data_IF_812679639803
#
_entry.id   IF_812679639803
#
_cell.length_a   1.000
_cell.length_b   1.000
_cell.length_c   1.000
_cell.angle_alpha   90.00
_cell.angle_beta   90.00
_cell.angle_gamma   90.00
#
_symmetry.space_group_name_H-M   'P 1'
#
loop_
_entity.id
_entity.type
_entity.pdbx_description
1 polymer ?
#
# COMPACT_ATOMS: atom_id res chain seq x y z
N UNK A 1 -31.51 3.40 43.24
CA UNK A 1 -31.75 3.26 42.01
C UNK A 1 -30.87 1.41 41.60
N UNK A 2 -31.48 1.12 41.63
CA UNK A 2 -31.50 -0.15 41.23
C UNK A 2 -30.34 -0.34 39.77
N UNK A 3 -29.41 -1.11 39.93
CA UNK A 3 -28.69 -1.61 39.45
C UNK A 3 -27.99 -0.58 37.27
N UNK A 4 -28.03 0.91 38.11
CA UNK A 4 -27.67 1.65 37.02
C UNK A 4 -25.82 1.73 37.29
N UNK A 5 -25.53 1.35 35.93
CA UNK A 5 -24.04 0.84 35.94
C UNK A 5 -23.59 -0.16 36.39
N UNK A 6 -24.20 -1.35 36.44
CA UNK A 6 -23.89 -2.69 36.37
C UNK A 6 -23.62 -3.09 35.26
N UNK A 7 -22.41 -3.92 35.24
CA UNK A 7 -22.10 -4.48 33.93
C UNK A 7 -23.10 -5.47 33.48
N UNK A 8 -24.08 -5.45 32.44
CA UNK A 8 -25.12 -6.70 31.96
C UNK A 8 -23.90 -7.55 31.18
N UNK A 9 -24.07 -9.05 31.51
CA UNK A 9 -22.64 -9.56 30.89
C UNK A 9 -23.93 -10.07 29.32
N UNK A 10 -22.50 -9.60 28.18
CA UNK A 10 -23.43 -9.96 27.08
C UNK A 10 -22.78 -11.36 26.45
N UNK A 11 -23.22 -11.69 25.70
CA UNK A 11 -22.23 -13.43 25.38
C UNK A 11 -21.14 -12.92 24.71
N UNK A 12 -20.80 -14.13 25.13
CA UNK A 12 -20.99 -15.19 26.01
C UNK A 12 -20.64 -14.64 27.53
N UNK A 13 -21.83 -15.37 28.40
CA UNK A 13 -22.18 -14.81 29.66
C UNK A 13 -21.14 -14.90 30.70
N UNK A 14 -20.10 -15.81 30.12
CA UNK A 14 -18.98 -16.41 31.00
C UNK A 14 -18.02 -15.43 30.44
N UNK A 15 -16.80 -15.25 31.42
CA UNK A 15 -15.58 -14.31 31.39
C UNK A 15 -14.48 -15.36 30.53
N UNK A 16 -14.43 -15.14 29.49
CA UNK A 16 -14.11 -15.84 28.65
C UNK A 16 -11.81 -15.47 28.57
N UNK A 17 -11.16 -16.02 28.99
CA UNK A 17 -9.72 -16.04 29.45
C UNK A 17 -9.26 -15.55 27.93
N UNK A 18 -7.95 -14.71 27.85
CA UNK A 18 -7.64 -14.12 26.63
C UNK A 18 -6.79 -15.39 26.25
N UNK A 19 -6.09 -16.73 27.02
CA UNK A 19 -6.06 -18.50 26.18
C UNK A 19 -6.83 -18.83 25.60
N UNK A 20 -8.52 -18.69 26.41
CA UNK A 20 -9.59 -19.15 25.70
C UNK A 20 -9.79 -18.59 23.95
N UNK A 21 -9.42 -17.03 23.91
CA UNK A 21 -9.79 -16.42 23.06
C UNK A 21 -8.41 -16.61 22.23
N UNK A 22 -7.24 -17.00 22.20
CA UNK A 22 -6.27 -17.24 21.42
C UNK A 22 -6.02 -18.90 20.95
N UNK A 23 -6.73 -20.15 21.72
CA UNK A 23 -6.80 -20.65 21.61
C UNK A 23 -5.83 -21.69 21.55
N UNK A 24 -5.69 -22.96 21.03
CA UNK A 24 -4.19 -23.63 20.77
C UNK A 24 -3.23 -23.21 19.98
N UNK A 25 -3.43 -21.92 19.01
CA UNK A 25 -2.20 -21.61 18.43
C UNK A 25 -1.83 -20.69 19.12
N UNK A 26 -0.81 -20.63 21.00
CA UNK A 26 -0.27 -20.13 21.41
C UNK A 26 0.75 -19.14 20.44
N UNK A 27 1.02 -17.75 20.76
CA UNK A 27 2.06 -16.93 19.84
C UNK A 27 1.19 -16.37 18.65
N UNK A 28 0.16 -16.85 18.31
CA UNK A 28 -0.38 -16.28 16.84
C UNK A 28 -1.91 -15.65 17.26
N UNK A 29 -2.13 -14.66 16.97
CA UNK A 29 -3.74 -14.25 17.84
C UNK A 29 -4.16 -14.03 16.06
N UNK A 30 -5.68 -14.33 16.03
CA UNK A 30 -6.37 -14.32 14.91
C UNK A 30 -5.59 -15.18 13.59
N UNK A 31 -5.46 -16.50 14.15
CA UNK A 31 -4.91 -17.30 13.44
C UNK A 31 -6.80 -18.46 13.10
N UNK A 32 -6.59 -18.62 11.87
CA UNK A 32 -6.08 -18.72 10.74
C UNK A 32 -5.15 -17.86 9.57
N UNK A 33 -4.12 -17.82 9.27
CA UNK A 33 -4.18 -17.07 8.37
C UNK A 33 -4.47 -17.63 6.81
N UNK A 34 -4.78 -16.33 5.82
CA UNK A 34 -5.32 -16.37 4.71
C UNK A 34 -3.97 -17.08 3.61
N UNK A 35 -3.63 -17.85 3.08
CA UNK A 35 -3.09 -18.26 1.88
C UNK A 35 -3.13 -17.67 0.82
N UNK A 36 -2.13 -17.38 0.02
CA UNK A 36 -2.56 -16.63 -1.30
C UNK A 36 -2.02 -18.25 -2.64
N UNK A 37 -2.60 -17.99 -4.06
CA UNK A 37 -2.52 -19.04 -4.71
C UNK A 37 -1.32 -19.25 -4.71
N UNK A 38 -0.10 -18.41 -4.46
CA UNK A 38 1.57 -18.98 -4.67
C UNK A 38 2.26 -19.19 -3.53
N UNK A 39 1.03 -19.35 -1.88
CA UNK A 39 2.05 -19.75 -0.94
C UNK A 39 2.66 -20.97 -0.84
N UNK A 40 2.54 -22.46 -1.55
CA UNK A 40 3.86 -23.29 -1.99
C UNK A 40 4.35 -22.66 -2.69
N UNK A 41 4.31 -22.55 -3.97
CA UNK A 41 5.58 -21.84 -4.60
C UNK A 41 6.33 -20.70 -3.54
N UNK A 42 5.96 -20.05 -3.04
CA UNK A 42 7.15 -19.21 -2.20
C UNK A 42 7.59 -20.21 -0.77
N UNK A 43 6.99 -21.04 -0.36
CA UNK A 43 7.10 -22.15 0.73
C UNK A 43 8.48 -22.92 -0.05
N UNK A 44 8.32 -23.10 -0.82
CA UNK A 44 9.71 -24.27 -1.37
C UNK A 44 10.84 -23.28 -1.49
N UNK A 45 10.98 -22.07 -1.33
CA UNK A 45 12.09 -21.42 -0.88
C UNK A 45 12.46 -20.78 0.77
N UNK A 46 11.30 -21.79 0.83
CA UNK A 46 11.81 -21.19 2.82
C UNK A 46 11.75 -19.59 3.01
N UNK A 47 10.81 -18.79 2.91
CA UNK A 47 11.44 -17.33 3.41
C UNK A 47 10.82 -17.09 4.56
N UNK A 48 11.37 -16.26 5.14
CA UNK A 48 10.76 -15.44 6.52
C UNK A 48 9.17 -14.77 6.02
N UNK A 49 8.45 -15.21 6.79
CA UNK A 49 7.34 -14.87 6.78
C UNK A 49 6.92 -13.88 7.18
N UNK A 50 5.44 -12.95 7.20
CA UNK A 50 5.04 -11.27 7.59
C UNK A 50 3.24 -11.53 7.41
N UNK A 51 2.81 -11.83 8.28
CA UNK A 51 1.15 -11.06 8.21
C UNK A 51 0.80 -10.13 7.86
N UNK A 52 0.10 -9.86 7.11
CA UNK A 52 0.05 -8.52 6.42
C UNK A 52 -1.70 -8.69 6.28
N UNK A 53 -2.61 -7.53 7.44
CA UNK A 53 -3.56 -7.88 7.50
C UNK A 53 -3.89 -9.39 7.94
N UNK A 54 -4.71 -10.32 7.30
CA UNK A 54 -4.83 -11.98 7.68
C UNK A 54 -4.11 -12.83 7.21
N UNK A 55 -3.28 -11.82 5.55
CA UNK A 55 -2.39 -12.56 4.70
C UNK A 55 -0.82 -13.27 5.24
N UNK A 56 -0.61 -14.03 4.83
CA UNK A 56 0.71 -14.67 4.94
C UNK A 56 1.36 -13.85 3.83
N UNK A 57 2.28 -13.28 3.54
CA UNK A 57 3.49 -12.84 3.07
C UNK A 57 4.97 -13.57 3.01
N UNK A 58 5.80 -13.50 2.04
CA UNK A 58 7.38 -13.33 2.25
C UNK A 58 7.70 -12.00 2.64
N UNK A 59 8.79 -12.11 3.55
CA UNK A 59 9.54 -11.25 3.64
C UNK A 59 10.64 -10.81 2.58
N UNK A 60 11.51 -11.74 2.42
CA UNK A 60 12.50 -11.61 1.21
C UNK A 60 12.90 -13.33 1.19
N UNK A 61 14.03 -13.25 -0.05
CA UNK A 61 14.06 -14.23 -0.45
C UNK A 61 15.59 -14.88 0.12
N UNK A 62 16.18 -15.04 1.40
CA UNK A 62 17.70 -15.03 1.86
C UNK A 62 18.42 -15.70 1.13
N UNK A 63 19.84 -15.70 0.64
CA UNK A 63 20.70 -16.71 0.17
C UNK A 63 21.19 -17.23 1.75
N UNK A 64 22.09 -18.11 1.33
CA UNK A 64 22.80 -18.79 2.70
C UNK A 64 23.83 -17.80 3.35
N UNK A 65 23.86 -17.67 4.69
CA UNK A 65 24.44 -16.79 5.50
C UNK A 65 23.65 -15.03 5.07
N UNK A 66 23.09 -14.66 4.52
CA UNK A 66 22.40 -13.75 4.46
C UNK A 66 21.09 -13.20 5.01
N UNK A 67 21.50 -12.20 5.94
CA UNK A 67 20.70 -11.63 6.73
C UNK A 67 19.20 -10.84 6.04
N UNK A 68 17.98 -11.25 7.00
CA UNK A 68 17.11 -10.28 6.29
C UNK A 68 17.26 -9.07 5.51
N UNK A 69 18.00 -8.02 6.38
CA UNK A 69 18.04 -6.71 5.88
C UNK A 69 18.82 -6.60 4.71
N UNK A 70 19.82 -7.39 4.68
CA UNK A 70 21.05 -7.66 3.22
C UNK A 70 20.25 -8.01 2.19
N UNK A 71 19.23 -9.51 2.23
CA UNK A 71 18.15 -9.62 1.16
C UNK A 71 17.61 -8.97 0.94
N UNK A 72 16.72 -8.06 1.68
CA UNK A 72 15.98 -6.99 1.03
C UNK A 72 16.54 -5.55 -0.05
N UNK A 73 17.76 -5.12 0.89
CA UNK A 73 18.52 -4.96 0.54
C UNK A 73 18.83 -4.92 -0.71
N UNK A 74 19.59 -6.36 -1.46
CA UNK A 74 20.06 -6.87 -2.40
C UNK A 74 18.32 -7.15 -3.64
N UNK A 75 17.63 -7.52 -3.06
CA UNK A 75 16.63 -7.73 -4.21
C UNK A 75 16.21 -5.96 -4.17
N UNK A 76 15.78 -5.31 -3.27
CA UNK A 76 15.41 -3.68 -4.25
C UNK A 76 16.43 -3.10 -5.44
N UNK A 77 17.96 -3.37 -5.19
CA UNK A 77 19.24 -3.04 -5.60
C UNK A 77 18.48 -3.81 -7.23
N UNK A 78 18.42 -5.13 -7.10
CA UNK A 78 17.92 -5.82 -8.03
C UNK A 78 16.68 -4.92 -8.88
N UNK A 79 15.73 -4.54 -8.60
CA UNK A 79 14.32 -3.77 -9.26
C UNK A 79 15.32 -2.69 -9.65
N UNK A 80 16.07 -2.13 -9.09
CA UNK A 80 16.61 -1.04 -8.92
C UNK A 80 17.60 -0.94 -11.02
N UNK A 81 18.18 -1.65 -10.21
CA UNK A 81 19.01 -1.98 -11.45
C UNK A 81 18.62 -3.19 -12.76
N UNK A 82 18.00 -3.77 -12.73
CA UNK A 82 17.29 -4.99 -13.98
C UNK A 82 15.68 -4.95 -13.33
N UNK A 83 15.34 -5.63 -13.06
CA UNK A 83 14.09 -6.18 -12.88
C UNK A 83 13.32 -7.04 -11.34
N UNK A 84 12.34 -7.17 -10.91
CA UNK A 84 11.86 -7.56 -10.04
C UNK A 84 10.61 -8.30 -9.81
N UNK A 85 10.21 -9.38 -9.72
CA UNK A 85 8.84 -9.70 -9.60
C UNK A 85 7.93 -10.21 -8.09
N UNK A 86 7.29 -10.02 -7.42
CA UNK A 86 6.34 -9.96 -6.57
C UNK A 86 4.86 -10.42 -6.44
N UNK A 87 4.65 -11.39 -5.59
CA UNK A 87 3.02 -11.62 -5.45
C UNK A 87 2.43 -10.20 -4.65
N UNK A 88 1.10 -9.98 -5.50
CA UNK A 88 0.33 -8.76 -4.99
C UNK A 88 -1.55 -9.29 -4.66
N UNK A 89 -1.07 -10.48 -5.10
CA UNK A 89 -2.82 -11.39 -5.09
C UNK A 89 -3.48 -10.56 -3.51
N UNK A 90 -2.87 -10.73 -2.46
CA UNK A 90 -3.41 -9.76 -1.61
C UNK A 90 -4.07 -8.40 -1.20
N UNK A 91 -4.01 -7.95 -2.07
CA UNK A 91 -4.51 -6.65 -2.65
C UNK A 91 -6.26 -6.78 -2.30
N UNK A 92 -6.98 -5.53 -1.82
CA UNK A 92 -8.46 -6.27 -1.66
C UNK A 92 -8.61 -5.69 -3.78
N UNK A 93 -9.61 -6.07 -3.75
CA UNK A 93 -10.01 -6.07 -5.31
C UNK A 93 -11.69 -6.05 -5.77
N UNK A 94 -12.67 -5.16 -5.90
CA UNK A 94 -13.48 -4.73 -6.41
C UNK A 94 -14.08 -4.93 -7.80
N UNK A 95 -14.83 -5.53 -8.32
CA UNK A 95 -15.62 -5.28 -9.38
C UNK A 95 -17.49 -4.35 -9.14
N UNK A 96 -17.17 -3.27 -10.10
CA UNK A 96 -18.07 -2.31 -10.02
C UNK A 96 -18.80 -2.10 -11.01
N UNK A 97 -20.34 -2.58 -11.44
CA UNK A 97 -20.63 -3.06 -12.66
C UNK A 97 -22.29 -2.31 -12.58
N UNK A 98 -22.69 -1.42 -13.67
CA UNK A 98 -24.15 -1.13 -13.72
C UNK A 98 -23.98 0.30 -14.21
N UNK A 99 -24.95 0.87 -14.48
CA UNK A 99 -25.00 2.59 -15.14
C UNK A 99 -24.87 3.13 -13.60
N UNK A 100 -24.84 3.24 -12.62
CA UNK A 100 -24.22 3.82 -11.49
C UNK A 100 -22.86 3.62 -10.79
N UNK A 101 -22.24 2.86 -11.81
CA UNK A 101 -20.68 2.65 -11.24
C UNK A 101 -19.84 3.89 -11.46
N UNK A 102 -19.59 4.74 -12.50
CA UNK A 102 -19.34 6.06 -12.20
C UNK A 102 -19.56 7.02 -11.07
N UNK A 103 -21.10 6.85 -11.19
CA UNK A 103 -21.64 7.99 -9.97
C UNK A 103 -21.03 7.31 -8.16
N UNK A 104 -21.16 5.97 -8.33
CA UNK A 104 -21.02 5.29 -7.02
C UNK A 104 -18.93 5.32 -6.87
N UNK A 105 -18.11 5.58 -7.91
CA UNK A 105 -16.90 5.76 -7.70
C UNK A 105 -16.44 7.07 -7.50
N UNK A 106 -17.14 7.89 -8.05
CA UNK A 106 -16.68 9.32 -7.84
C UNK A 106 -17.50 9.73 -6.03
N UNK A 107 -18.35 9.05 -5.92
CA UNK A 107 -19.21 9.34 -4.64
C UNK A 107 -17.95 8.52 -3.97
N UNK A 108 -17.08 7.14 -3.95
CA UNK A 108 -16.42 6.55 -2.49
C UNK A 108 -15.13 7.85 -2.24
N UNK A 109 -14.78 7.97 -4.42
CA UNK A 109 -13.41 8.49 -4.15
C UNK A 109 -12.85 9.95 -4.32
N UNK A 110 -12.42 10.26 -3.93
CA UNK A 110 -11.23 11.68 -3.52
C UNK A 110 -10.65 12.07 -5.21
N UNK A 111 -10.20 11.52 -6.07
CA UNK A 111 -9.80 11.73 -7.11
C UNK A 111 -10.38 11.84 -7.85
N UNK A 112 -10.22 12.85 -9.04
CA UNK A 112 -11.52 13.32 -10.23
C UNK A 112 -11.25 11.54 -11.19
N UNK A 113 -12.52 11.06 -11.26
CA UNK A 113 -12.63 9.95 -12.13
C UNK A 113 -13.72 9.56 -13.54
N UNK A 114 -14.79 11.03 -13.09
CA UNK A 114 -15.75 10.56 -14.20
C UNK A 114 -15.44 10.80 -15.31
N UNK A 115 -14.18 11.26 -15.81
CA UNK A 115 -13.98 11.48 -17.31
C UNK A 115 -12.75 10.55 -17.55
N UNK A 116 -12.53 9.70 -16.52
CA UNK A 116 -11.43 8.98 -16.80
C UNK A 116 -11.54 7.60 -18.44
N UNK A 117 -10.85 7.55 -19.25
CA UNK A 117 -10.89 6.96 -20.14
C UNK A 117 -11.66 5.35 -20.38
N UNK A 118 -12.15 4.69 -20.71
CA UNK A 118 -11.76 3.15 -20.81
C UNK A 118 -10.58 2.49 -21.05
N UNK A 119 -10.14 1.99 -20.73
CA UNK A 119 -8.62 1.21 -20.89
C UNK A 119 -7.12 2.29 -19.83
N UNK A 120 -8.43 2.73 -18.56
CA UNK A 120 -7.33 4.50 -17.57
C UNK A 120 -7.44 3.85 -16.73
N UNK A 121 -6.28 3.74 -16.27
CA UNK A 121 -6.57 3.73 -14.56
C UNK A 121 -6.08 5.37 -13.95
N UNK A 122 -6.09 4.84 -12.22
CA UNK A 122 -5.73 6.28 -11.49
C UNK A 122 -5.56 6.11 -10.25
N UNK A 123 -4.83 5.95 -9.61
CA UNK A 123 -4.41 5.99 -8.30
C UNK A 123 -5.63 7.11 -7.44
N UNK A 124 -6.12 6.80 -6.36
CA UNK A 124 -7.24 6.86 -5.60
C UNK A 124 -7.18 6.63 -4.30
N UNK A 125 -7.35 7.76 -3.38
CA UNK A 125 -8.23 7.29 -1.73
C UNK A 125 -9.29 7.53 -1.36
N UNK A 126 -9.68 6.94 -0.29
CA UNK A 126 -10.66 6.72 0.25
C UNK A 126 -11.21 7.58 1.31
N UNK A 127 -12.07 8.44 1.51
CA UNK A 127 -12.33 9.00 3.41
C UNK A 127 -13.38 8.79 3.62
N UNK A 128 -13.30 8.92 5.15
CA UNK A 128 -14.58 8.47 6.43
C UNK A 128 -15.03 9.69 6.25
N UNK A 129 -16.64 9.93 6.58
CA UNK A 129 -17.51 11.60 6.88
C UNK A 129 -16.74 12.41 7.74
N UNK A 130 -15.80 12.12 8.38
CA UNK A 130 -15.00 12.84 9.24
C UNK A 130 -14.37 13.54 8.36
N UNK A 131 -13.79 13.08 7.07
CA UNK A 131 -12.35 14.07 6.30
C UNK A 131 -11.17 13.05 6.35
N UNK A 132 -11.05 12.05 7.25
CA UNK A 132 -9.69 10.79 7.64
C UNK A 132 -9.97 10.36 6.39
N UNK A 133 -8.39 9.82 5.81
CA UNK A 133 -7.73 8.85 4.87
C UNK A 133 -8.87 7.65 5.54
N UNK A 134 -8.89 6.79 4.80
CA UNK A 134 -9.59 5.10 5.05
C UNK A 134 -8.51 4.06 4.70
N UNK A 135 -8.48 4.78 3.43
CA UNK A 135 -7.79 3.69 2.36
C UNK A 135 -7.14 4.22 0.96
N UNK A 136 -6.76 3.96 0.11
CA UNK A 136 -5.82 3.98 -1.05
C UNK A 136 -5.91 2.89 -2.20
N UNK A 137 -6.01 2.94 -3.20
CA UNK A 137 -5.42 2.09 -4.17
C UNK A 137 -5.73 2.56 -5.86
N UNK A 138 -5.99 1.73 -6.54
CA UNK A 138 -5.84 2.21 -8.05
C UNK A 138 -7.58 1.93 -8.37
N UNK A 139 -7.94 2.41 -9.39
CA UNK A 139 -9.39 2.69 -9.89
C UNK A 139 -8.69 2.13 -11.42
N UNK A 140 -9.60 1.25 -11.93
CA UNK A 140 -9.43 1.21 -13.91
C UNK A 140 -10.99 0.93 -13.96
N UNK A 141 -10.91 1.99 -15.37
CA UNK A 141 -12.35 1.13 -16.15
C UNK A 141 -11.95 0.84 -17.20
N UNK A 142 -12.56 -0.69 -16.94
CA UNK A 142 -12.58 -1.67 -17.75
C UNK A 142 -13.14 -1.81 -18.86
N UNK A 143 -14.50 -0.85 -18.77
CA UNK A 143 -15.72 -0.83 -19.83
C UNK A 143 -16.49 0.16 -19.38
N UNK A 144 -17.44 0.86 -19.96
CA UNK A 144 -18.41 1.69 -19.85
C UNK A 144 -19.17 1.62 -18.28
N UNK A 145 -19.42 0.95 -18.14
CA UNK A 145 -20.15 0.49 -16.89
C UNK A 145 -19.35 -0.78 -16.24
N UNK A 146 -18.22 -0.75 -16.52
CA UNK A 146 -17.33 -1.92 -15.81
C UNK A 146 -15.93 -1.04 -14.78
N UNK A 147 -15.77 -1.43 -13.56
CA UNK A 147 -14.83 -0.67 -12.73
C UNK A 147 -14.04 -1.64 -11.89
N UNK A 148 -13.05 -1.66 -11.99
CA UNK A 148 -11.84 -2.78 -10.75
C UNK A 148 -11.17 -1.65 -10.02
N UNK A 149 -11.56 -1.60 -8.55
CA UNK A 149 -11.38 -1.20 -7.46
C UNK A 149 -10.33 -1.49 -6.75
N UNK A 150 -8.90 -1.49 -6.48
CA UNK A 150 -7.95 -1.74 -5.76
C UNK A 150 -8.34 -1.26 -4.06
N UNK A 151 -7.50 -2.49 -3.30
CA UNK A 151 -7.48 -1.35 -2.10
C UNK A 151 -6.09 -2.11 -1.08
N UNK A 152 -5.50 -1.58 -0.35
CA UNK A 152 -4.10 -2.13 0.87
C UNK A 152 -4.83 -3.51 0.98
N UNK A 153 -3.70 -4.16 1.41
CA UNK A 153 -3.56 -5.39 1.76
C UNK A 153 -4.49 -5.71 2.86
N UNK A 154 -4.59 -4.81 4.12
CA UNK A 154 -5.49 -4.86 5.46
C UNK A 154 -6.60 -4.51 5.25
N UNK A 155 -6.46 -3.40 4.22
CA UNK A 155 -7.92 -2.70 3.87
C UNK A 155 -8.94 -3.02 3.19
N UNK A 156 -8.86 -4.86 2.49
CA UNK A 156 -9.88 -5.00 1.84
C UNK A 156 -11.29 -5.01 2.20
N UNK A 157 -11.59 -5.88 3.79
CA UNK A 157 -12.63 -6.26 4.31
C UNK A 157 -13.16 -4.40 4.64
N UNK A 158 -12.65 -3.53 4.80
CA UNK A 158 -12.97 -2.48 5.36
C UNK A 158 -13.59 -1.72 4.27
N UNK A 159 -13.03 -1.65 2.99
CA UNK A 159 -13.55 -1.35 1.60
C UNK A 159 -14.40 -2.14 1.67
N UNK A 160 -14.90 -3.23 2.14
CA UNK A 160 -16.35 -3.80 1.43
C UNK A 160 -17.33 -3.31 2.51
N UNK A 161 -17.60 -3.12 3.79
CA UNK A 161 -17.96 -2.51 4.54
C UNK A 161 -18.56 -0.73 3.76
N UNK A 162 -16.98 0.36 3.76
CA UNK A 162 -17.45 1.07 2.99
C UNK A 162 -18.15 1.52 2.01
N UNK A 163 -17.82 0.55 0.85
CA UNK A 163 -18.55 0.44 -0.75
C UNK A 163 -20.00 0.14 -0.11
N UNK A 164 -20.74 -1.05 0.77
CA UNK A 164 -21.64 -1.41 0.92
C UNK A 164 -22.45 0.19 1.63
N UNK A 165 -21.74 0.64 2.71
CA UNK A 165 -22.32 1.47 3.25
C UNK A 165 -22.53 2.85 2.03
N UNK A 166 -22.00 2.98 0.99
CA UNK A 166 -22.02 4.62 0.70
C UNK A 166 -23.46 4.03 -0.29
N UNK A 167 -22.81 2.72 -1.35
CA UNK A 167 -24.22 2.07 -1.88
C UNK A 167 -25.46 1.88 -1.62
N UNK A 168 -25.86 1.63 -0.19
CA UNK A 168 -26.80 1.09 -0.10
C UNK A 168 -27.65 2.09 1.27
N UNK A 169 -26.79 3.04 2.30
CA UNK A 169 -26.87 4.35 2.75
C UNK A 169 -27.11 5.32 2.03
N UNK A 170 -26.07 5.99 1.46
CA UNK A 170 -25.87 7.34 1.40
C UNK A 170 -26.28 7.35 -0.44
N UNK A 171 -26.20 6.27 -1.12
CA UNK A 171 -26.66 6.05 -2.42
C UNK A 171 -28.10 5.33 -3.35
N UNK A 172 -28.84 4.84 -2.15
CA UNK A 172 -30.01 3.79 -2.61
C UNK A 172 -30.42 3.69 -3.62
N UNK A 173 -30.36 4.85 -4.15
CA UNK A 173 -31.42 4.63 -6.15
C UNK A 173 -30.50 3.50 -6.90
N UNK A 174 -28.97 4.07 -6.68
CA UNK A 174 -27.77 3.95 -7.94
C UNK A 174 -27.80 2.32 -8.53
N UNK A 175 -27.66 1.92 -9.43
CA UNK A 175 -28.25 0.71 -10.61
C UNK A 175 -26.94 0.43 -10.48
N UNK A 176 -26.27 -0.27 -9.18
CA UNK A 176 -24.65 -0.67 -9.57
C UNK A 176 -25.10 -1.88 -8.49
N UNK A 177 -23.97 -2.83 -8.96
CA UNK A 177 -23.39 -4.14 -8.01
C UNK A 177 -22.05 -3.62 -7.57
N UNK A 178 -21.50 -4.10 -6.46
CA UNK A 178 -20.29 -4.50 -5.96
C UNK A 178 -20.39 -5.65 -5.63
N UNK A 179 -18.94 -6.19 -6.01
CA UNK A 179 -18.68 -7.71 -5.62
C UNK A 179 -17.36 -7.95 -5.19
N UNK A 180 -16.87 -8.16 -3.80
CA UNK A 180 -15.17 -8.60 -4.12
C UNK A 180 -14.58 -9.64 -5.22
N UNK A 181 -14.03 -9.26 -5.51
CA UNK A 181 -13.11 -10.42 -6.44
C UNK A 181 -11.99 -10.63 -6.10
N UNK A 182 -11.70 -10.31 -4.60
CA UNK A 182 -10.19 -10.74 -4.53
C UNK A 182 -9.61 -11.98 -4.59
N UNK A 183 -9.98 -13.25 -4.48
CA UNK A 183 -9.99 -14.38 -4.29
C UNK A 183 -10.23 -14.93 -5.51
N UNK A 184 -11.06 -14.19 -6.59
CA UNK A 184 -11.04 -14.63 -8.07
C UNK A 184 -9.90 -14.69 -8.70
N UNK A 185 -8.95 -13.16 -8.28
CA UNK A 185 -7.82 -12.88 -8.78
C UNK A 185 -6.75 -12.60 -8.41
N UNK A 186 -5.40 -13.64 -8.69
CA UNK A 186 -4.04 -13.38 -8.11
C UNK A 186 -3.47 -12.61 -8.70
N UNK A 187 -2.40 -11.82 -8.62
CA UNK A 187 -1.49 -10.63 -9.13
C UNK A 187 0.04 -10.94 -8.68
N UNK A 188 0.63 -10.74 -10.04
CA UNK A 188 1.91 -10.53 -9.84
C UNK A 188 2.34 -8.98 -10.19
N UNK A 189 3.32 -8.39 -9.79
CA UNK A 189 4.06 -7.34 -9.85
C UNK A 189 5.42 -7.39 -10.85
N UNK A 190 5.64 -7.10 -12.07
CA UNK A 190 6.83 -6.89 -12.70
C UNK A 190 7.43 -5.57 -12.73
N UNK A 191 8.65 -5.34 -11.69
CA UNK A 191 9.27 -3.85 -12.09
C UNK A 191 10.66 -3.55 -12.25
N UNK A 192 10.74 -2.71 -12.60
CA UNK A 192 12.35 -2.15 -12.61
C UNK A 192 12.65 -1.65 -14.33
N UNK A 193 13.67 -1.24 -14.92
CA UNK A 193 14.19 -0.87 -15.67
C UNK A 193 13.78 -1.40 -16.85
N UNK A 194 14.04 -2.92 -17.13
CA UNK A 194 13.82 -4.04 -18.12
C UNK A 194 12.32 -4.71 -17.88
N UNK A 195 11.32 -4.14 -17.04
CA UNK A 195 10.08 -4.59 -17.15
C UNK A 195 9.34 -4.50 -18.23
N UNK A 196 9.72 -3.61 -18.99
CA UNK A 196 9.12 -3.98 -20.92
C UNK A 196 9.99 -5.07 -21.46
N UNK A 197 11.10 -5.22 -21.22
CA UNK A 197 11.75 -6.29 -22.60
C UNK A 197 11.05 -7.92 -21.58
N UNK A 198 10.91 -8.24 -20.66
CA UNK A 198 10.39 -9.11 -19.87
C UNK A 198 8.84 -9.52 -20.05
N UNK A 199 8.05 -8.01 -20.17
CA UNK A 199 6.41 -8.42 -21.15
C UNK A 199 6.63 -8.71 -22.15
N UNK A 200 7.72 -8.11 -23.15
CA UNK A 200 8.14 -8.47 -24.71
C UNK A 200 8.03 -9.91 -24.85
N UNK A 201 9.46 -10.12 -23.92
CA UNK A 201 9.76 -11.99 -23.94
C UNK A 201 8.47 -12.52 -23.63
N UNK A 202 7.89 -12.39 -23.17
CA UNK A 202 6.49 -12.84 -22.57
C UNK A 202 5.41 -12.93 -23.64
N UNK A 203 5.19 -11.98 -24.93
CA UNK A 203 4.10 -11.71 -25.93
C UNK A 203 3.47 -10.62 -25.59
N UNK A 204 3.67 -10.08 -24.58
CA UNK A 204 2.86 -9.00 -24.48
C UNK A 204 3.44 -7.36 -24.68
N UNK A 205 2.86 -6.97 -25.84
CA UNK A 205 3.03 -5.22 -25.59
C UNK A 205 2.82 -4.49 -24.09
N UNK A 206 3.20 -3.93 -23.63
CA UNK A 206 3.47 -3.47 -22.15
C UNK A 206 2.55 -2.05 -22.31
N UNK A 207 1.28 -1.67 -22.06
CA UNK A 207 0.48 -0.16 -21.54
C UNK A 207 1.56 0.52 -20.70
N UNK A 208 0.79 1.69 -21.52
CA UNK A 208 1.32 2.67 -21.09
C UNK A 208 1.16 3.07 -19.25
N UNK A 209 1.80 3.86 -18.82
CA UNK A 209 1.18 4.43 -17.38
C UNK A 209 0.03 4.81 -17.19
N UNK A 210 -0.76 4.03 -15.73
CA UNK A 210 -1.72 3.90 -15.74
C UNK A 210 -2.80 3.18 -17.14
N UNK A 211 -2.52 2.49 -18.05
CA UNK A 211 -2.83 2.19 -19.08
C UNK A 211 -3.63 0.83 -18.86
N UNK A 212 -4.15 0.21 -19.58
CA UNK A 212 -4.32 -1.09 -19.14
C UNK A 212 -4.71 -1.70 -20.62
N UNK A 213 -4.05 -3.44 -20.57
CA UNK A 213 -4.41 -4.29 -21.59
C UNK A 213 -4.61 -5.86 -21.06
N UNK A 214 -5.15 -6.52 -22.29
CA UNK A 214 -5.37 -8.01 -22.13
C UNK A 214 -4.31 -8.59 -23.00
N UNK A 215 -4.24 -10.04 -22.64
CA UNK A 215 -3.02 -10.62 -23.10
C UNK A 215 -3.22 -12.06 -23.01
N UNK A 216 -2.60 -12.77 -23.48
CA UNK A 216 -1.98 -14.26 -22.87
C UNK A 216 -1.08 -14.71 -22.89
N UNK A 217 -0.77 -15.32 -21.41
CA UNK A 217 0.72 -15.78 -21.16
C UNK A 217 0.81 -17.28 -20.87
N UNK A 218 1.50 -18.30 -22.07
CA UNK A 218 2.09 -19.37 -21.59
C UNK A 218 -0.06 -20.25 -21.70
N UNK A 219 -0.87 -19.45 -22.40
CA UNK A 219 -2.32 -19.76 -21.87
C UNK A 219 -3.39 -19.43 -21.15
N UNK A 220 -2.35 -18.80 -20.45
CA UNK A 220 -3.76 -17.60 -19.21
C UNK A 220 -3.65 -16.72 -19.74
N UNK A 221 -5.01 -15.95 -19.65
CA UNK A 221 -5.24 -15.46 -19.82
C UNK A 221 -5.44 -13.41 -19.05
N UNK A 222 -4.27 -13.18 -18.96
CA UNK A 222 -3.66 -11.72 -18.49
C UNK A 222 -4.63 -10.49 -18.52
N UNK A 223 -4.92 -9.99 -17.63
CA UNK A 223 -5.39 -8.62 -17.63
C UNK A 223 -4.23 -7.46 -16.89
N UNK A 224 -3.44 -6.87 -17.77
CA UNK A 224 -2.20 -6.13 -17.70
C UNK A 224 -2.63 -4.67 -17.22
N UNK A 225 -1.74 -3.96 -15.94
CA UNK A 225 -2.10 -2.89 -15.44
C UNK A 225 -1.22 -2.10 -15.59
N UNK A 226 -0.50 -1.01 -16.22
CA UNK A 226 0.56 -0.17 -16.03
C UNK A 226 0.63 0.16 -14.91
N UNK A 227 0.80 -0.25 -13.42
CA UNK A 227 0.67 0.53 -12.21
C UNK A 227 2.13 0.19 -11.57
N UNK A 228 2.38 1.06 -10.57
CA UNK A 228 3.81 1.26 -9.85
C UNK A 228 4.09 1.70 -8.59
N UNK A 229 4.42 0.50 -7.63
CA UNK A 229 4.51 1.21 -6.00
C UNK A 229 5.76 1.00 -6.16
N UNK A 230 6.82 0.01 -6.40
CA UNK A 230 8.17 0.43 -6.05
C UNK A 230 8.83 2.07 -6.74
N UNK A 231 8.34 2.53 -7.80
CA UNK A 231 8.93 4.56 -8.13
C UNK A 231 9.64 3.90 -9.49
N UNK A 232 9.75 2.36 -9.69
CA UNK A 232 10.54 1.75 -11.06
C UNK A 232 9.02 1.57 -12.01
N UNK A 233 9.62 1.34 -13.61
CA UNK A 233 8.19 0.93 -14.60
C UNK A 233 7.85 -0.16 -14.29
N UNK A 234 6.74 -0.41 -14.34
CA UNK A 234 5.85 -1.44 -13.40
C UNK A 234 4.66 -2.05 -13.91
N UNK A 235 4.17 -3.61 -13.97
CA UNK A 235 2.92 -3.78 -14.33
C UNK A 235 2.59 -4.94 -13.78
N UNK A 236 1.46 -4.75 -13.46
CA UNK A 236 1.00 -5.80 -12.51
C UNK A 236 -0.27 -7.02 -13.65
N UNK A 237 0.17 -7.95 -13.22
CA UNK A 237 -0.43 -8.96 -14.55
C UNK A 237 -1.55 -10.10 -13.47
N UNK A 238 -2.55 -9.82 -13.69
CA UNK A 238 -3.96 -10.16 -13.07
C UNK A 238 -4.20 -11.42 -13.90
N UNK A 239 -4.49 -12.62 -13.19
CA UNK A 239 -4.90 -13.92 -13.66
C UNK A 239 -5.71 -14.56 -12.32
N UNK A 240 -6.49 -15.44 -12.91
CA UNK A 240 -7.65 -16.40 -12.46
C UNK A 240 -6.69 -17.06 -11.27
N UNK A 241 -6.66 -17.07 -9.71
CA UNK A 241 -5.96 -17.64 -8.94
C UNK A 241 -5.57 -18.99 -9.16
N UNK A 242 -6.13 -20.00 -10.01
CA UNK A 242 -5.45 -20.97 -10.13
C UNK A 242 -4.83 -21.37 -10.93
N UNK A 243 -4.69 -20.32 -12.44
CA UNK A 243 -3.49 -20.41 -13.03
C UNK A 243 -2.39 -19.50 -12.56
N UNK A 244 -2.41 -18.59 -11.33
CA UNK A 244 -1.39 -17.92 -11.10
C UNK A 244 0.14 -19.01 -11.31
N UNK A 245 0.41 -19.86 -10.19
CA UNK A 245 1.48 -20.71 -10.29
C UNK A 245 1.90 -21.12 -11.24
N UNK A 246 0.95 -21.01 -12.77
CA UNK A 246 1.85 -21.10 -14.32
C UNK A 246 2.30 -20.01 -14.65
N UNK A 247 1.48 -18.90 -14.48
CA UNK A 247 1.93 -17.63 -14.54
C UNK A 247 2.74 -17.09 -14.20
N UNK A 248 3.22 -17.48 -12.64
CA UNK A 248 4.55 -16.88 -11.99
C UNK A 248 5.50 -17.69 -12.56
N UNK A 249 5.92 -19.03 -12.83
CA UNK A 249 6.90 -20.00 -13.67
C UNK A 249 7.36 -20.00 -14.52
N UNK A 250 6.17 -19.03 -15.51
CA UNK A 250 6.91 -18.38 -16.87
C UNK A 250 7.23 -17.21 -16.69
N UNK A 251 7.19 -16.59 -15.76
CA UNK A 251 7.11 -15.00 -15.47
C UNK A 251 8.54 -14.78 -14.73
N UNK A 252 8.62 -15.87 -13.48
CA UNK A 252 10.03 -16.30 -13.12
C UNK A 252 11.17 -16.34 -13.86
N UNK A 253 11.37 -16.89 -15.35
CA UNK A 253 11.83 -17.44 -15.94
C UNK A 253 12.65 -16.45 -16.86
N UNK A 254 11.68 -15.35 -17.15
CA UNK A 254 11.54 -14.34 -18.39
C UNK A 254 12.34 -13.42 -17.03
N UNK A 255 11.71 -13.00 -16.26
CA UNK A 255 12.77 -12.29 -14.92
C UNK A 255 13.68 -12.51 -14.83
N UNK A 256 14.33 -13.92 -14.54
CA UNK A 256 15.72 -14.49 -14.51
C UNK A 256 16.63 -14.21 -16.01
N UNK A 257 16.13 -14.00 -17.18
CA UNK A 257 16.76 -14.12 -18.07
C UNK A 257 17.00 -12.53 -18.60
N UNK A 258 16.66 -11.66 -17.76
CA UNK A 258 16.81 -9.91 -17.83
C UNK A 258 17.65 -9.67 -16.33
N UNK A 259 18.20 -10.37 -15.87
CA UNK A 259 19.35 -10.62 -14.51
C UNK A 259 18.01 -10.33 -13.43
N UNK A 260 16.73 -10.23 -13.61
CA UNK A 260 16.17 -9.92 -12.31
C UNK A 260 15.77 -11.05 -11.01
N UNK A 261 15.07 -10.88 -10.19
CA UNK A 261 15.05 -11.94 -9.24
C UNK A 261 13.42 -11.60 -8.66
N UNK A 262 12.78 -12.69 -7.75
CA UNK A 262 11.56 -12.37 -6.97
C UNK A 262 12.26 -11.45 -5.72
N UNK A 263 11.40 -10.61 -5.33
CA UNK A 263 11.59 -9.88 -4.28
C UNK A 263 10.56 -9.89 -3.15
N UNK A 264 10.87 -9.81 -1.65
CA UNK A 264 9.80 -9.70 -0.93
C UNK A 264 9.64 -8.17 -0.31
N UNK A 265 8.55 -8.81 1.28
CA UNK A 265 8.53 -7.23 1.34
C UNK A 265 9.70 -5.88 2.26
N UNK A 266 10.55 -6.77 2.11
CA UNK A 266 11.52 -5.62 2.90
C UNK A 266 12.09 -5.14 1.50
N UNK A 267 12.31 -5.21 0.66
CA UNK A 267 12.46 -4.86 -0.59
C UNK A 267 11.39 -3.86 -1.15
N UNK A 268 10.35 -4.46 -1.13
CA UNK A 268 9.16 -3.07 -1.27
C UNK A 268 9.42 -2.04 -0.50
N UNK A 269 9.54 -2.56 0.87
CA UNK A 269 9.28 -1.36 2.05
C UNK A 269 10.17 -0.56 1.74
N UNK A 270 11.51 -0.91 1.17
CA UNK A 270 12.68 0.19 0.90
C UNK A 270 12.20 1.03 -0.11
N UNK A 271 11.55 0.15 -1.51
CA UNK A 271 11.77 0.96 -2.78
C UNK A 271 10.17 1.95 -2.43
N UNK A 272 9.37 1.71 -1.56
CA UNK A 272 8.31 2.45 -1.89
C UNK A 272 8.71 3.86 -0.83
N UNK A 273 9.59 3.97 0.11
CA UNK A 273 10.00 4.85 1.05
C UNK A 273 10.95 5.68 0.25
N UNK A 274 11.53 5.15 -1.05
CA UNK A 274 12.54 5.91 -1.37
C UNK A 274 11.93 6.81 -2.39
N UNK A 275 10.39 6.21 -2.89
CA UNK A 275 9.46 6.53 -4.18
C UNK A 275 8.56 7.86 -3.12
N UNK A 276 8.43 8.12 -1.79
CA UNK A 276 7.81 8.03 -0.97
C UNK A 276 6.17 8.17 -1.23
N UNK A 277 6.01 6.95 -1.51
CA UNK A 277 4.67 6.26 -1.58
C UNK A 277 4.24 5.77 0.13
N UNK A 278 3.05 6.34 0.29
CA UNK A 278 2.66 6.26 1.56
C UNK A 278 1.77 4.72 1.68
N UNK A 279 1.67 4.13 3.10
CA UNK A 279 0.76 3.19 3.19
C UNK A 279 0.15 3.03 4.72
N UNK A 280 -0.98 2.24 3.73
CA UNK A 280 -1.84 1.86 5.17
C UNK A 280 -1.65 1.45 6.30
N UNK A 281 -1.75 1.63 7.49
CA UNK A 281 -0.68 1.10 8.66
C UNK A 281 0.21 1.87 9.43
N UNK A 282 0.76 2.85 8.44
CA UNK A 282 2.17 3.17 8.53
C UNK A 282 1.62 5.02 8.68
N UNK A 283 1.74 5.78 7.19
CA UNK A 283 1.31 6.93 6.87
C UNK A 283 -0.35 7.20 7.23
N UNK A 284 -1.32 6.15 6.41
CA UNK A 284 -2.19 6.20 6.59
C UNK A 284 -2.98 5.22 7.45
N UNK A 285 -2.70 6.43 9.01
CA UNK A 285 -3.48 5.76 10.13
C UNK A 285 -4.65 5.83 11.03
N UNK A 286 -5.64 6.38 10.16
CA UNK A 286 -7.18 6.84 10.34
C UNK A 286 -7.49 8.14 11.16
N UNK A 287 -6.00 9.23 11.40
CA UNK A 287 -6.27 10.68 12.20
C UNK A 287 -5.55 11.47 10.69
N UNK A 288 -5.12 11.06 9.64
CA UNK A 288 -4.89 11.78 8.41
C UNK A 288 -6.03 12.31 7.54
N UNK A 289 -5.91 13.46 7.36
CA UNK A 289 -6.66 13.98 6.20
C UNK A 289 -5.53 14.28 4.81
N UNK A 290 -6.22 14.42 3.68
CA UNK A 290 -5.25 14.54 2.59
C UNK A 290 -4.70 15.45 2.43
N UNK A 291 -4.95 16.33 2.99
CA UNK A 291 -3.54 17.51 3.26
C UNK A 291 -2.42 17.29 4.08
N UNK A 292 -2.85 16.46 4.70
CA UNK A 292 -1.46 15.95 6.14
C UNK A 292 -0.24 15.28 5.45
N UNK A 293 -1.07 14.54 4.23
CA UNK A 293 -0.37 13.85 3.09
C UNK A 293 -0.35 13.78 1.60
N UNK A 294 -0.26 15.42 1.76
CA UNK A 294 0.04 15.86 0.67
C UNK A 294 -0.65 15.40 -0.58
N UNK A 295 -1.78 14.55 -0.62
CA UNK A 295 -2.27 14.15 -1.56
C UNK A 295 -3.85 15.40 -1.67
N UNK A 296 -3.91 15.35 -2.84
CA UNK A 296 -4.51 16.25 -3.83
C UNK A 296 -6.04 15.47 -4.22
N UNK A 297 -7.05 15.89 -3.13
CA UNK A 297 -8.27 15.69 -3.57
C UNK A 297 -9.19 17.28 -4.71
N UNK A 298 -10.08 16.70 -5.57
CA UNK A 298 -10.81 17.05 -6.17
C UNK A 298 -11.61 18.14 -5.43
N UNK A 299 -11.77 19.58 -6.64
CA UNK A 299 -11.69 20.73 -5.87
C UNK A 299 -13.46 21.20 -6.05
N UNK A 300 -14.17 19.98 -7.17
CA UNK A 300 -15.83 20.12 -7.09
C UNK A 300 -16.42 19.54 -6.01
N UNK A 301 -15.47 18.46 -4.85
CA UNK A 301 -16.21 18.11 -3.94
C UNK A 301 -17.32 16.72 -4.57
N UNK A 302 -18.26 16.54 -3.21
CA UNK A 302 -19.14 15.65 -3.60
C UNK A 302 -19.38 13.73 -3.28
N UNK A 303 -17.59 13.87 -2.85
CA UNK A 303 -17.10 12.49 -2.58
C UNK A 303 -17.33 12.60 -0.57
N UNK A 304 -17.89 11.08 0.04
CA UNK A 304 -17.71 11.02 1.18
C UNK A 304 -16.77 12.06 1.80
N UNK A 305 -16.72 12.67 2.68
CA UNK A 305 -15.87 13.41 3.33
C UNK A 305 -15.52 14.58 3.23
N UNK A 306 -15.86 15.22 1.61
CA UNK A 306 -15.64 16.27 1.46
C UNK A 306 -16.15 17.59 2.36
N UNK A 307 -17.45 17.82 2.55
CA UNK A 307 -17.48 18.56 3.81
C UNK A 307 -17.00 18.60 4.94
N UNK A 308 -16.66 17.67 5.51
CA UNK A 308 -15.41 17.82 6.43
C UNK A 308 -14.29 18.32 6.28
N UNK A 309 -13.42 18.21 5.30
CA UNK A 309 -12.48 18.57 4.93
C UNK A 309 -12.54 20.17 4.59
N UNK A 310 -13.50 21.04 4.96
CA UNK A 310 -13.84 22.84 5.45
C UNK A 310 -13.82 23.09 6.65
N UNK A 311 -13.76 22.10 7.70
CA UNK A 311 -13.47 22.74 9.08
C UNK A 311 -12.76 22.91 9.43
N UNK A 312 -12.39 24.64 9.79
CA UNK A 312 -10.79 24.92 10.29
C UNK A 312 -10.23 24.18 10.93
N UNK A 313 -10.76 23.19 12.14
CA UNK A 313 -9.75 22.26 12.60
C UNK A 313 -8.60 21.15 11.67
N UNK A 314 -9.44 20.95 10.67
CA UNK A 314 -8.67 19.65 9.46
C UNK A 314 -7.85 20.69 8.47
N UNK A 315 -7.88 22.18 8.53
CA UNK A 315 -7.24 23.12 7.82
C UNK A 315 -6.19 24.13 8.52
N UNK A 316 -6.03 23.55 10.11
CA UNK A 316 -5.24 24.33 10.51
C UNK A 316 -3.54 23.86 10.59
N UNK A 317 -2.40 24.56 10.17
CA UNK A 317 -1.79 24.42 9.83
C UNK A 317 -0.45 24.03 10.58
N UNK A 318 -0.66 23.57 12.16
CA UNK A 318 -0.06 23.27 13.31
C UNK A 318 -0.03 21.71 12.97
N UNK A 319 -1.09 21.27 12.02
CA UNK A 319 -1.41 19.42 11.84
C UNK A 319 -0.30 19.43 11.53
N UNK A 320 -0.11 17.29 11.89
CA UNK A 320 1.25 17.06 11.56
C UNK A 320 0.79 16.65 10.14
N UNK A 321 1.86 16.77 9.51
CA UNK A 321 1.77 16.34 7.84
C UNK A 321 3.19 15.97 7.25
N UNK A 322 2.97 15.09 6.31
CA UNK A 322 4.20 14.32 5.78
C UNK A 322 5.45 14.46 5.64
N UNK A 323 6.18 14.25 5.97
CA UNK A 323 7.58 14.80 5.57
C UNK A 323 8.49 13.67 5.49
N UNK A 324 9.90 13.88 4.56
CA UNK A 324 11.14 12.98 4.32
C UNK A 324 11.66 13.53 5.21
N UNK A 325 12.81 12.10 5.52
CA UNK A 325 13.75 12.63 6.27
C UNK A 325 15.24 12.12 6.17
N UNK A 326 16.32 12.59 5.98
CA UNK A 326 17.68 11.69 6.11
C UNK A 326 18.37 11.84 6.76
N UNK A 327 19.83 10.53 7.74
CA UNK A 327 20.69 10.72 8.45
C UNK A 327 21.76 10.02 7.28
N UNK A 328 22.95 10.61 8.08
CA UNK A 328 24.36 9.82 7.35
C UNK A 328 24.57 9.74 8.71
N UNK A 329 24.55 9.57 10.35
CA UNK A 329 24.70 9.39 11.51
C UNK A 329 24.56 8.02 11.59
N UNK A 330 23.46 7.30 10.97
CA UNK A 330 23.09 6.24 11.32
C UNK A 330 21.83 5.65 10.83
N UNK A 331 21.13 4.45 11.09
CA UNK A 331 19.83 3.96 11.00
C UNK A 331 19.05 4.83 11.90
N UNK A 332 17.77 5.73 11.08
CA UNK A 332 16.80 6.05 11.66
C UNK A 332 16.06 4.90 12.51
N UNK A 333 15.32 5.21 13.77
CA UNK A 333 14.86 4.04 13.87
C UNK A 333 13.06 4.57 13.96
N UNK A 334 12.04 3.59 13.13
CA UNK A 334 11.25 3.29 12.80
C UNK A 334 10.46 3.68 13.87
N UNK A 335 9.28 4.34 14.20
CA UNK A 335 8.78 4.79 15.75
C UNK A 335 9.21 5.84 16.35
N UNK A 336 10.24 6.17 16.27
CA UNK A 336 11.25 7.12 16.92
C UNK A 336 10.43 8.95 16.83
N UNK A 337 9.73 8.91 17.96
CA UNK A 337 9.78 10.65 18.55
C UNK A 337 10.59 11.79 17.59
N UNK A 338 9.84 12.46 17.03
CA UNK A 338 10.63 13.89 16.60
C UNK A 338 10.57 14.78 17.72
N UNK A 339 11.63 15.32 17.56
CA UNK A 339 12.18 16.53 19.06
C UNK A 339 12.68 17.59 18.04
N UNK A 340 12.77 19.11 18.38
CA UNK A 340 13.78 19.74 18.16
C UNK A 340 15.24 19.27 18.98
N UNK A 341 15.89 19.81 18.61
CA UNK A 341 17.26 19.93 19.20
C UNK A 341 16.97 20.26 20.84
N UNK A 342 16.36 20.69 21.28
CA UNK A 342 16.51 21.30 23.04
C UNK A 342 14.95 21.07 23.24
N UNK A 343 14.22 20.38 22.59
CA UNK A 343 12.62 20.27 22.94
C UNK A 343 12.44 18.92 24.00
N UNK A 344 11.73 19.06 24.81
CA UNK A 344 11.40 18.08 25.84
C UNK A 344 10.33 17.20 25.15
N UNK A 345 9.14 17.75 24.58
CA UNK A 345 7.89 17.24 23.41
C UNK A 345 7.98 17.37 22.73
N UNK A 346 7.80 15.48 22.03
CA UNK A 346 7.57 14.93 20.76
C UNK A 346 6.53 16.56 19.50
N UNK A 347 6.58 16.64 18.35
CA UNK A 347 6.23 17.37 17.64
C UNK A 347 5.83 16.77 16.04
N UNK A 348 6.01 14.81 16.58
CA UNK A 348 5.77 14.20 15.77
C UNK A 348 6.65 12.56 15.57
N UNK A 349 6.68 12.19 14.28
CA UNK A 349 7.40 10.94 14.53
C UNK A 349 7.16 10.05 13.02
N UNK A 350 8.73 9.32 13.36
CA UNK A 350 8.35 8.37 12.01
C UNK A 350 7.64 7.39 12.04
N UNK A 351 7.37 7.11 10.73
CA UNK A 351 6.42 6.19 10.07
C UNK A 351 6.87 5.02 9.68
N UNK A 352 8.07 5.08 8.85
CA UNK A 352 8.76 4.13 8.26
C UNK A 352 10.30 4.78 7.97
N UNK A 353 10.78 3.57 7.71
CA UNK A 353 12.27 4.26 7.43
C UNK A 353 13.33 2.86 7.13
N UNK A 354 14.38 3.28 6.59
CA UNK A 354 14.88 2.17 5.91
C UNK A 354 16.63 2.54 5.32
N UNK A 355 17.40 2.05 5.05
CA UNK A 355 18.34 2.30 4.20
C UNK A 355 18.29 3.07 2.71
N UNK A 356 18.87 3.76 2.20
CA UNK A 356 18.76 4.23 0.81
C UNK A 356 19.46 3.01 0.07
N UNK A 357 18.65 2.25 -0.91
CA UNK A 357 18.74 1.52 -1.92
C UNK A 357 19.78 1.60 -2.73
N UNK A 358 20.46 2.87 -3.46
CA UNK A 358 21.58 3.32 -3.89
C UNK A 358 22.31 4.37 -3.23
N UNK A 359 23.23 4.12 -2.99
CA UNK A 359 24.02 5.02 -1.99
C UNK A 359 24.08 4.54 -0.52
N UNK A 360 24.77 5.53 0.42
CA UNK A 360 24.84 5.59 1.65
C UNK A 360 23.79 6.18 2.56
N UNK A 361 23.66 5.57 4.10
CA UNK A 361 22.74 6.86 4.62
C UNK A 361 21.65 5.72 4.93
N UNK A 362 20.47 6.73 5.90
CA UNK A 362 19.41 6.27 5.87
C UNK A 362 18.21 7.24 6.06
N UNK A 363 17.17 6.95 4.98
CA UNK A 363 15.88 7.72 4.96
C UNK A 363 14.31 7.28 5.78
N UNK A 364 13.93 8.00 5.99
CA UNK A 364 12.65 8.01 6.37
C UNK A 364 11.45 8.80 6.26
N UNK A 365 10.00 8.02 6.19
CA UNK A 365 9.18 9.26 6.16
C UNK A 365 8.46 9.49 7.68
N UNK A 366 7.42 10.26 8.11
CA UNK A 366 7.52 11.16 9.07
C UNK A 366 6.11 11.93 8.80
N UNK A 367 5.71 12.29 10.47
CA UNK A 367 4.53 13.15 10.20
C UNK A 367 4.84 14.08 11.41
N UNK A 368 4.93 15.32 10.95
CA UNK A 368 5.29 16.17 11.65
C UNK A 368 4.45 17.64 11.82
N UNK A 369 4.53 18.15 12.86
CA UNK A 369 3.41 19.03 13.40
C UNK A 369 4.23 20.23 12.20
N UNK A 370 3.14 20.90 11.70
CA UNK A 370 3.38 22.35 10.74
C UNK A 370 4.70 21.43 9.70
N UNK A 371 4.84 20.42 9.04
CA UNK A 371 6.22 19.68 8.69
C UNK A 371 6.42 20.53 7.23
N UNK A 372 5.61 20.78 6.04
CA UNK A 372 5.51 21.24 5.22
C UNK A 372 6.36 22.88 4.96
N UNK A 373 6.55 23.01 6.16
CA UNK A 373 6.84 24.82 6.13
C UNK A 373 8.38 24.25 7.32
N UNK A 374 8.87 23.14 7.32
CA UNK A 374 9.78 23.26 7.71
C UNK A 374 11.28 22.35 7.68
N UNK A 375 11.05 22.10 6.32
CA UNK A 375 12.07 21.85 5.33
C UNK A 375 13.77 22.25 5.44
N UNK A 376 14.50 21.17 5.71
CA UNK A 376 15.64 21.72 5.59
C UNK A 376 15.85 22.07 7.63
N UNK A 377 15.13 21.85 8.05
CA UNK A 377 15.66 21.94 9.79
C UNK A 377 15.93 20.74 10.17
N UNK A 378 16.81 20.30 10.90
CA UNK A 378 17.42 19.18 11.92
C UNK A 378 16.62 18.94 13.21
N UNK A 379 16.27 17.53 13.26
CA UNK A 379 15.59 17.00 14.41
C UNK A 379 16.22 15.99 14.74
N UNK A 380 15.98 15.50 16.32
CA UNK A 380 16.13 14.34 16.89
C UNK A 380 15.33 13.10 16.73
N UNK A 381 15.64 12.44 15.77
CA UNK A 381 14.68 10.75 16.22
C UNK A 381 15.07 10.38 17.00
N UNK A 382 14.68 10.14 18.21
CA UNK A 382 14.64 9.42 19.72
C UNK A 382 13.95 8.11 19.69
N UNK A 383 14.56 7.18 19.90
CA UNK A 383 14.20 6.14 20.25
C UNK A 383 13.94 5.06 21.99
N UNK A 384 13.73 6.03 22.91
CA UNK A 384 14.39 5.83 24.24
C UNK A 384 14.29 4.52 25.10
N UNK A 385 13.19 3.37 23.82
CA UNK A 385 13.06 2.21 24.32
C UNK A 385 13.94 1.13 23.91
N UNK A 386 14.53 1.47 22.52
CA UNK A 386 15.98 1.12 21.93
C UNK A 386 17.07 1.67 22.35
N UNK A 387 17.18 2.42 23.37
CA UNK A 387 18.58 3.37 23.53
C UNK A 387 18.70 4.24 21.70
N UNK A 388 18.25 4.72 20.90
CA UNK A 388 18.98 5.47 20.18
C UNK A 388 18.17 6.88 20.06
N UNK A 389 19.05 7.31 19.82
CA UNK A 389 18.87 8.81 19.16
C UNK A 389 19.92 9.69 17.99
N UNK A 390 18.83 9.62 17.00
CA UNK A 390 19.64 10.10 15.53
C UNK A 390 19.15 11.16 14.88
N UNK A 391 20.71 12.33 14.54
CA UNK A 391 20.09 13.59 13.80
C UNK A 391 19.31 12.95 12.52
N UNK A 392 18.27 14.01 12.33
CA UNK A 392 18.01 14.03 10.92
C UNK A 392 17.37 15.22 10.37
N UNK A 393 17.99 15.24 8.89
CA UNK A 393 17.15 16.69 8.41
C UNK A 393 16.14 16.62 8.11
N UNK A 394 15.25 17.42 7.53
CA UNK A 394 14.07 17.58 7.32
C UNK A 394 14.09 17.71 5.97
N UNK A 395 13.58 17.09 4.69
CA UNK A 395 13.27 16.71 3.32
C UNK A 395 12.19 16.76 2.86
N UNK A 396 11.69 16.93 1.08
CA UNK A 396 10.31 16.46 0.67
C UNK A 396 10.61 15.12 0.48
N UNK A 397 9.19 14.68 1.10
CA UNK A 397 9.26 13.26 1.06
C UNK A 397 9.45 11.91 -0.31
N UNK A 398 10.05 12.72 -0.96
CA UNK A 398 10.35 11.76 -2.09
C UNK A 398 12.02 12.08 -2.10
N UNK A 399 12.20 10.39 -2.53
CA UNK A 399 13.63 10.10 -2.64
C UNK A 399 14.62 10.19 -3.79
N UNK A 400 13.59 9.55 -4.30
CA UNK A 400 13.57 8.89 -5.81
C UNK A 400 13.18 9.33 -7.05
N UNK A 401 13.36 9.54 -7.71
CA UNK A 401 12.75 10.14 -9.43
C UNK A 401 11.69 10.91 -8.86
N UNK A 402 11.78 12.22 -8.18
CA UNK A 402 10.89 12.94 -7.86
C UNK A 402 9.51 13.21 -8.73
N UNK A 403 10.18 13.47 -9.96
CA UNK A 403 9.35 13.83 -11.31
C UNK A 403 8.46 12.61 -12.28
N UNK A 404 8.82 11.39 -11.73
CA UNK A 404 8.32 10.72 -11.94
C UNK A 404 8.90 9.97 -13.34
N UNK A 405 9.95 10.33 -14.22
CA UNK A 405 10.60 10.40 -15.06
C UNK A 405 10.40 8.50 -15.46
N UNK A 406 10.76 7.64 -14.68
CA UNK A 406 10.66 6.31 -14.46
C UNK A 406 10.32 5.68 -15.30
N UNK A 407 8.98 5.34 -14.74
CA UNK A 407 7.77 4.83 -14.83
C UNK A 407 6.48 5.53 -16.00
N UNK A 408 7.12 6.83 -16.83
CA UNK A 408 6.03 7.48 -17.75
C UNK A 408 6.54 7.42 -18.85
N UNK A 409 7.70 6.99 -19.50
CA UNK A 409 8.25 6.84 -20.43
C UNK A 409 8.15 5.27 -21.51
#
# INVERSE_FOLDING_TARGET
MPEVGLTTFRPPYTPTTLAALAGEATGVHMAPLRRTPLDAVHAAHNPPWQPVGYWRRPRAYPQPNESLAEAGLREARTVRSAVGMIEVSTLGKFEIVGPGAATLIERVCATPLARLAVGRGRYSFMLREDGMVVDDGTVWRLGEQRWLMTSSTGGGDRMVGHLSYVRKILEPGLKVAVASVQERWGAIAVAGPNARAVLASLGIEPPAHMGLAHGEIDGVSVLILGASYSGERAFELYAPSHDLPRLWAVSEAAVAAEGGCAYGLEALELLRIEKGHIETGAEIDGRRTPGDLALTVRAKGGFVGAPALQRPALQAPDRQQLVGMISEDGPIPEGAMLLAARGRKPEGHVTSAGRRVLGEGSIALGLLAGGSERLGETLLASSPTRGRAVGVTLVPPIFYDAEGARYRD
#
